data_IF_815618540829
#
_entry.id   IF_815618540829
#
_cell.length_a   1.000
_cell.length_b   1.000
_cell.length_c   1.000
_cell.angle_alpha   90.00
_cell.angle_beta   90.00
_cell.angle_gamma   90.00
#
_symmetry.space_group_name_H-M   'P 1'
#
loop_
_entity.id
_entity.type
_entity.pdbx_description
1 polymer ?
#
# COMPACT_ATOMS: atom_id res chain seq x y z
N UNK A 1 52.85 -48.22 -5.69
CA UNK A 1 51.55 -47.89 -4.80
C UNK A 1 50.98 -46.64 -5.46
N UNK A 2 49.37 -46.55 -6.03
CA UNK A 2 48.97 -45.74 -6.62
C UNK A 2 48.64 -44.93 -5.29
N UNK A 3 48.61 -43.70 -4.95
CA UNK A 3 47.55 -43.06 -3.38
C UNK A 3 46.06 -42.98 -4.10
N UNK A 4 45.46 -43.40 -3.30
CA UNK A 4 44.04 -42.87 -3.71
C UNK A 4 43.47 -41.59 -3.29
N UNK A 5 43.34 -40.33 -3.92
CA UNK A 5 43.07 -39.18 -3.60
C UNK A 5 41.47 -39.10 -2.67
N UNK A 6 42.22 -38.27 -1.36
CA UNK A 6 41.29 -38.21 -0.13
C UNK A 6 40.12 -37.35 -0.88
N UNK A 7 39.33 -37.92 -1.04
CA UNK A 7 37.64 -37.08 -1.09
C UNK A 7 37.39 -36.12 -0.11
N UNK A 8 37.78 -35.22 0.27
CA UNK A 8 36.93 -34.24 1.36
C UNK A 8 36.37 -33.75 0.66
N UNK A 9 35.34 -33.92 0.75
CA UNK A 9 33.82 -33.34 0.43
C UNK A 9 32.65 -32.96 1.63
N UNK A 10 33.18 -32.42 2.35
CA UNK A 10 31.69 -31.87 3.16
C UNK A 10 30.92 -31.27 2.66
N UNK A 11 29.86 -31.63 2.59
CA UNK A 11 28.17 -31.27 2.38
C UNK A 11 28.46 -30.48 3.37
N UNK A 12 28.12 -29.02 3.11
CA UNK A 12 27.81 -28.25 3.81
C UNK A 12 26.35 -28.24 3.85
N UNK A 13 25.63 -28.66 5.30
CA UNK A 13 24.54 -28.72 5.71
C UNK A 13 23.15 -27.73 5.51
N UNK A 14 22.90 -27.26 4.22
CA UNK A 14 21.89 -26.68 3.73
C UNK A 14 20.43 -26.22 4.56
N UNK A 15 20.52 -25.65 5.64
CA UNK A 15 19.75 -25.26 6.41
C UNK A 15 18.60 -24.34 5.82
N UNK A 16 17.47 -24.46 5.53
CA UNK A 16 15.97 -23.78 4.83
C UNK A 16 15.66 -23.25 6.07
N UNK A 17 15.30 -21.93 6.13
CA UNK A 17 14.34 -21.29 7.34
C UNK A 17 13.20 -20.78 6.31
N UNK A 18 11.84 -20.60 7.09
CA UNK A 18 10.55 -20.31 6.56
C UNK A 18 9.93 -19.69 7.66
N UNK A 19 9.38 -18.26 6.89
CA UNK A 19 8.91 -16.74 7.71
C UNK A 19 7.57 -17.02 7.36
N UNK A 20 7.04 -17.24 8.74
CA UNK A 20 5.33 -17.32 8.62
C UNK A 20 4.96 -16.07 8.85
N UNK A 21 3.94 -15.19 8.23
CA UNK A 21 3.60 -13.99 8.82
C UNK A 21 2.04 -14.19 8.87
N UNK A 22 1.46 -13.83 9.77
CA UNK A 22 -0.22 -13.96 10.19
C UNK A 22 -0.52 -12.69 10.05
N UNK A 23 -0.94 -11.29 8.74
CA UNK A 23 -1.34 -10.24 8.51
C UNK A 23 -2.67 -10.68 9.43
N UNK A 24 -2.47 -8.94 10.34
CA UNK A 24 -3.64 -8.32 10.96
C UNK A 24 -4.21 -9.98 12.32
N UNK A 25 -3.31 -10.40 12.29
CA UNK A 25 -3.60 -12.12 13.22
C UNK A 25 -3.84 -11.77 14.86
N UNK A 26 -3.13 -10.14 14.84
CA UNK A 26 -3.34 -10.22 16.46
C UNK A 26 -4.67 -9.45 16.65
N UNK A 27 -5.36 -9.37 18.08
CA UNK A 27 -6.37 -8.98 18.08
C UNK A 27 -6.73 -8.65 19.58
N UNK A 28 -7.82 -8.07 19.92
CA UNK A 28 -8.51 -7.66 21.50
C UNK A 28 -9.37 -8.70 21.51
N UNK A 29 -9.38 -9.07 23.06
CA UNK A 29 -10.43 -9.95 23.29
C UNK A 29 -11.53 -9.22 22.86
N UNK A 30 -13.12 -10.67 22.34
CA UNK A 30 -14.18 -10.28 22.13
C UNK A 30 -15.27 -10.56 22.91
N UNK A 31 -16.24 -10.06 23.31
CA UNK A 31 -16.98 -10.81 24.03
C UNK A 31 -18.08 -11.61 23.53
N UNK A 32 -18.11 -11.69 22.20
CA UNK A 32 -19.07 -12.78 21.75
C UNK A 32 -17.94 -14.15 21.51
N UNK A 33 -16.82 -14.13 21.96
CA UNK A 33 -15.62 -15.10 22.38
C UNK A 33 -15.39 -15.52 23.68
N UNK A 34 -16.23 -14.95 24.40
CA UNK A 34 -16.10 -15.14 26.20
C UNK A 34 -14.84 -14.09 26.81
N UNK A 35 -14.27 -13.32 26.27
CA UNK A 35 -13.31 -12.85 26.31
C UNK A 35 -11.98 -13.31 25.82
N UNK A 36 -12.40 -13.96 24.69
CA UNK A 36 -10.71 -14.45 24.31
C UNK A 36 -10.77 -13.43 22.84
N UNK A 37 -9.39 -13.22 22.62
CA UNK A 37 -9.12 -13.24 20.63
C UNK A 37 -9.10 -13.96 20.34
N UNK A 38 -9.46 -14.42 18.77
CA UNK A 38 -9.85 -14.99 18.05
C UNK A 38 -8.67 -16.05 17.49
N UNK A 39 -7.69 -15.48 17.57
CA UNK A 39 -7.09 -16.22 17.75
C UNK A 39 -6.77 -17.91 19.13
N UNK A 40 -7.03 -17.07 20.36
CA UNK A 40 -7.18 -17.75 21.37
C UNK A 40 -8.40 -18.92 20.98
N UNK A 41 -9.14 -18.67 20.88
CA UNK A 41 -10.83 -19.01 20.29
C UNK A 41 -10.21 -19.88 19.31
N UNK A 42 -9.80 -20.19 17.82
CA UNK A 42 -9.67 -21.00 17.13
C UNK A 42 -8.77 -22.51 17.33
N UNK A 43 -9.22 -23.39 16.93
CA UNK A 43 -8.67 -24.64 16.98
C UNK A 43 -7.67 -24.71 15.96
N UNK A 44 -6.26 -24.86 16.37
CA UNK A 44 -5.07 -24.63 15.92
C UNK A 44 -4.32 -25.71 16.11
N UNK A 45 -4.80 -26.47 16.24
CA UNK A 45 -3.43 -27.68 16.80
C UNK A 45 -1.89 -27.75 16.40
N UNK A 46 -1.86 -27.47 14.67
CA UNK A 46 -0.44 -27.38 14.28
C UNK A 46 0.10 -26.49 14.98
N UNK A 47 -0.38 -24.61 14.98
CA UNK A 47 0.44 -23.94 15.54
C UNK A 47 0.63 -23.77 17.04
N UNK A 48 -0.56 -25.09 17.73
CA UNK A 48 0.25 -25.27 19.07
C UNK A 48 1.43 -26.03 19.43
N UNK A 49 1.25 -27.12 18.61
CA UNK A 49 2.06 -27.73 18.65
C UNK A 49 3.62 -27.34 18.01
N UNK A 50 3.72 -26.35 17.42
CA UNK A 50 4.84 -25.79 16.58
C UNK A 50 5.19 -24.39 18.03
N UNK A 51 4.02 -23.96 19.26
CA UNK A 51 4.66 -23.11 20.19
C UNK A 51 4.80 -24.43 20.99
N UNK A 52 4.59 -25.31 21.54
CA UNK A 52 4.73 -26.06 22.24
C UNK A 52 6.25 -27.23 22.67
N UNK A 53 6.88 -26.62 20.93
CA UNK A 53 7.86 -27.72 21.04
C UNK A 53 9.05 -26.79 19.89
N UNK A 54 8.37 -25.23 20.15
CA UNK A 54 9.62 -24.34 19.96
C UNK A 54 9.88 -22.97 20.81
N UNK A 55 10.42 -22.58 20.06
CA UNK A 55 10.33 -21.01 21.64
C UNK A 55 9.69 -19.62 21.29
N UNK A 56 8.75 -19.70 21.98
CA UNK A 56 7.83 -18.58 21.83
C UNK A 56 8.45 -16.90 22.64
N UNK A 57 7.62 -16.30 22.30
CA UNK A 57 8.16 -14.89 22.54
C UNK A 57 6.84 -13.96 21.97
N UNK A 58 7.20 -12.38 22.25
CA UNK A 58 6.77 -11.70 21.97
C UNK A 58 7.57 -10.77 20.79
N UNK A 59 6.92 -10.02 19.64
CA UNK A 59 7.65 -9.57 18.75
C UNK A 59 7.62 -8.29 18.42
N UNK A 60 7.73 -7.19 18.74
CA UNK A 60 7.35 -5.81 18.01
C UNK A 60 8.22 -5.23 16.55
N UNK A 61 7.25 -5.23 15.47
CA UNK A 61 7.34 -5.36 14.62
C UNK A 61 7.49 -3.74 13.60
N UNK A 62 6.83 -2.72 14.23
CA UNK A 62 7.17 -1.57 14.26
C UNK A 62 7.71 -0.77 15.44
N UNK A 63 9.26 -0.02 14.85
CA UNK A 63 9.35 0.82 15.84
C UNK A 63 9.20 1.47 16.46
N UNK A 64 9.43 2.53 17.70
CA UNK A 64 8.57 3.31 18.04
C UNK A 64 8.67 4.90 17.33
N UNK A 65 7.49 5.51 17.12
CA UNK A 65 7.46 6.27 17.10
C UNK A 65 7.55 6.44 15.02
N UNK A 66 7.25 5.16 14.79
CA UNK A 66 6.65 5.18 13.34
C UNK A 66 5.28 4.67 13.21
N UNK A 67 5.09 4.94 12.06
CA UNK A 67 3.68 4.39 11.87
C UNK A 67 3.35 2.81 11.40
N UNK A 68 2.13 2.23 12.31
CA UNK A 68 1.67 1.29 11.92
C UNK A 68 1.42 0.71 10.91
N UNK A 69 2.30 0.02 9.94
CA UNK A 69 2.24 0.02 8.59
C UNK A 69 3.07 -1.29 7.92
N UNK A 70 2.60 -2.16 6.95
CA UNK A 70 2.94 -3.77 6.45
C UNK A 70 4.00 -3.61 6.22
N UNK A 71 4.54 -2.39 5.30
CA UNK A 71 5.63 -2.37 4.86
C UNK A 71 6.66 -2.42 5.74
N UNK A 72 6.54 -1.45 6.96
CA UNK A 72 7.47 -0.93 8.09
C UNK A 72 7.98 -2.35 8.90
N UNK A 73 6.82 -3.08 8.84
CA UNK A 73 6.32 -4.10 10.00
C UNK A 73 7.08 -5.47 8.79
N UNK A 74 7.28 -5.75 8.08
CA UNK A 74 7.98 -6.75 6.98
C UNK A 74 9.45 -5.79 6.61
N UNK A 75 9.64 -5.06 6.27
CA UNK A 75 10.96 -4.30 6.27
C UNK A 75 12.05 -4.84 7.45
N UNK A 76 11.48 -4.97 9.24
CA UNK A 76 11.84 -5.29 10.37
C UNK A 76 11.60 -6.89 10.29
N UNK A 77 10.75 -7.74 9.93
CA UNK A 77 10.82 -8.77 9.79
C UNK A 77 11.86 -9.39 9.20
N UNK A 78 12.08 -8.77 8.26
CA UNK A 78 13.29 -9.11 7.11
C UNK A 78 14.53 -8.81 7.85
N UNK A 79 14.76 -7.94 8.72
CA UNK A 79 16.02 -7.06 9.15
C UNK A 79 16.84 -6.24 8.92
N UNK A 80 15.73 -5.20 8.05
CA UNK A 80 16.27 -3.95 7.38
C UNK A 80 15.52 -2.96 8.72
N UNK A 81 16.99 -2.08 8.80
CA UNK A 81 16.13 -0.70 10.06
C UNK A 81 15.18 -0.17 9.35
N UNK A 82 13.84 0.20 9.41
CA UNK A 82 13.26 0.90 8.82
C UNK A 82 13.33 2.76 8.78
N UNK A 83 14.09 2.80 9.92
CA UNK A 83 14.23 4.86 10.15
C UNK A 83 15.18 4.56 9.16
N UNK A 84 16.08 3.80 8.49
CA UNK A 84 17.17 4.01 7.68
C UNK A 84 16.48 3.76 5.76
N UNK A 85 15.65 2.72 5.90
CA UNK A 85 15.60 2.60 4.41
C UNK A 85 14.25 2.32 4.41
N UNK A 86 13.30 2.58 4.79
CA UNK A 86 12.08 2.92 4.60
C UNK A 86 12.10 4.53 4.22
N UNK A 87 11.11 4.37 2.88
CA UNK A 87 10.94 5.72 2.12
C UNK A 87 9.42 6.05 1.43
N UNK A 88 8.79 5.29 2.13
CA UNK A 88 7.39 5.39 1.79
C UNK A 88 6.95 4.06 1.29
N UNK A 89 5.56 3.95 0.56
CA UNK A 89 5.03 2.73 0.21
C UNK A 89 5.13 2.90 -1.47
N UNK A 90 4.81 4.30 -1.95
CA UNK A 90 4.69 4.92 -3.51
C UNK A 90 6.59 4.16 -4.24
N UNK A 91 7.47 3.97 -3.57
CA UNK A 91 8.84 3.53 -3.60
C UNK A 91 8.81 2.00 -4.00
N UNK A 92 8.38 1.45 -2.79
CA UNK A 92 7.84 -0.32 -2.97
C UNK A 92 6.88 -0.37 -3.62
N UNK A 93 5.91 0.12 -4.29
CA UNK A 93 5.11 0.10 -5.94
C UNK A 93 5.84 0.33 -7.23
N UNK A 94 6.82 1.27 -6.48
CA UNK A 94 7.52 1.68 -8.36
C UNK A 94 8.53 0.39 -8.48
N UNK A 95 9.27 -0.12 -7.39
CA UNK A 95 9.51 -1.54 -7.61
C UNK A 95 9.25 -2.29 -7.65
N UNK A 96 8.05 -2.84 -7.28
CA UNK A 96 7.39 -3.78 -7.79
C UNK A 96 6.55 -4.29 -9.07
N UNK A 97 6.31 -3.15 -9.80
CA UNK A 97 6.10 -2.45 -11.43
C UNK A 97 7.42 -2.60 -12.00
N UNK A 98 8.51 -2.36 -11.85
CA UNK A 98 9.58 -2.12 -12.35
C UNK A 98 10.21 -0.69 -13.18
N UNK A 99 9.68 0.65 -12.02
CA UNK A 99 9.25 1.53 -12.47
C UNK A 99 11.19 1.99 -11.68
N UNK A 100 11.89 2.63 -12.75
CA UNK A 100 12.98 2.87 -12.14
C UNK A 100 12.83 4.71 -11.27
N UNK A 101 13.20 5.48 -10.51
CA UNK A 101 12.74 6.21 -9.57
C UNK A 101 14.39 7.06 -9.44
N UNK A 102 14.50 8.00 -9.85
CA UNK A 102 15.79 9.20 -9.72
C UNK A 102 15.87 9.87 -8.06
N UNK A 103 16.88 10.26 -7.92
CA UNK A 103 17.12 10.93 -6.38
C UNK A 103 16.26 12.24 -6.29
N UNK A 104 15.27 12.65 -7.14
CA UNK A 104 14.30 13.64 -7.05
C UNK A 104 12.45 13.33 -7.20
N UNK A 105 12.98 12.19 -7.74
CA UNK A 105 11.32 11.72 -8.24
C UNK A 105 10.70 11.08 -6.98
N UNK A 106 9.15 11.71 -6.95
CA UNK A 106 8.22 11.38 -5.82
C UNK A 106 7.43 10.36 -6.20
N UNK A 107 7.17 9.20 -5.99
CA UNK A 107 6.53 8.12 -6.00
C UNK A 107 4.87 8.10 -5.16
N UNK A 108 4.02 8.10 -5.88
CA UNK A 108 2.66 7.74 -5.05
C UNK A 108 2.12 6.67 -4.89
N UNK A 109 1.14 6.14 -4.47
CA UNK A 109 0.25 5.49 -4.79
C UNK A 109 -1.02 5.70 -4.90
N UNK A 110 -1.30 5.63 -6.49
CA UNK A 110 -2.67 6.02 -6.50
C UNK A 110 -3.87 4.76 -6.67
N UNK A 111 -4.68 5.38 -5.77
CA UNK A 111 -5.92 4.46 -6.04
C UNK A 111 -6.96 5.10 -6.64
N UNK A 112 -8.24 4.25 -7.42
CA UNK A 112 -9.19 4.48 -7.45
C UNK A 112 -10.32 4.42 -6.54
N UNK A 113 -11.24 5.25 -6.16
CA UNK A 113 -11.95 5.13 -5.01
C UNK A 113 -13.36 5.59 -5.37
N UNK A 114 -14.23 5.65 -4.51
CA UNK A 114 -15.27 6.27 -4.54
C UNK A 114 -15.75 7.50 -3.91
N UNK A 115 -15.76 8.68 -4.18
CA UNK A 115 -16.33 9.86 -3.50
C UNK A 115 -18.00 9.71 -3.73
N UNK A 116 -18.90 10.12 -3.44
CA UNK A 116 -20.33 10.58 -2.87
C UNK A 116 -20.34 11.64 -1.71
N UNK A 117 -20.91 12.81 -2.34
CA UNK A 117 -21.67 13.60 -1.49
C UNK A 117 -19.93 14.50 -0.40
N UNK A 118 -18.94 14.67 -1.44
CA UNK A 118 -17.70 14.93 -0.16
C UNK A 118 -17.21 13.89 0.81
N UNK A 119 -17.73 12.70 0.69
CA UNK A 119 -17.03 11.90 1.30
C UNK A 119 -16.90 10.61 0.80
N UNK A 120 -15.33 10.15 1.42
CA UNK A 120 -15.32 8.71 1.01
C UNK A 120 -16.01 7.49 0.85
N UNK A 121 -16.44 6.73 0.13
CA UNK A 121 -17.42 5.77 0.77
C UNK A 121 -16.83 4.48 0.52
N UNK A 122 -15.30 4.58 -0.61
CA UNK A 122 -15.01 2.85 -0.82
C UNK A 122 -13.62 3.55 -1.30
N UNK A 123 -12.75 2.81 -0.88
CA UNK A 123 -11.29 3.05 -1.18
C UNK A 123 -10.90 2.23 -2.75
N UNK A 124 -11.80 1.55 -3.02
CA UNK A 124 -11.67 0.43 -4.39
C UNK A 124 -12.32 0.42 -5.38
N UNK A 125 -12.88 1.61 -5.47
CA UNK A 125 -14.35 1.83 -6.52
C UNK A 125 -14.98 0.72 -6.69
N UNK A 126 -15.49 0.03 -5.55
CA UNK A 126 -16.31 -1.37 -5.77
C UNK A 126 -15.43 -2.17 -6.51
N UNK A 127 -14.28 -2.52 -5.95
CA UNK A 127 -13.01 -3.68 -6.52
C UNK A 127 -13.17 -3.21 -8.13
N UNK A 128 -12.69 -2.35 -8.67
CA UNK A 128 -12.99 -1.97 -10.12
C UNK A 128 -12.10 -2.77 -10.69
N UNK A 129 -12.58 -3.43 -12.02
CA UNK A 129 -11.62 -4.04 -12.36
C UNK A 129 -10.24 -3.53 -13.54
N UNK A 130 -9.07 -4.19 -13.43
CA UNK A 130 -7.70 -3.85 -13.87
C UNK A 130 -8.18 -3.05 -15.21
N UNK A 131 -8.93 -3.31 -16.32
CA UNK A 131 -9.60 -3.05 -17.76
C UNK A 131 -10.37 -1.78 -17.28
N UNK A 132 -10.99 -1.69 -16.74
CA UNK A 132 -11.94 -0.50 -16.24
C UNK A 132 -11.17 0.84 -15.88
N UNK A 133 -10.42 0.24 -14.73
CA UNK A 133 -9.46 1.13 -13.86
C UNK A 133 -8.40 1.84 -15.32
N UNK A 134 -7.92 1.18 -16.00
CA UNK A 134 -7.05 1.28 -17.32
C UNK A 134 -7.35 2.49 -17.91
N UNK A 135 -8.65 2.38 -18.36
CA UNK A 135 -9.51 3.28 -19.24
C UNK A 135 -9.88 4.77 -18.39
N UNK A 136 -10.01 4.65 -17.04
CA UNK A 136 -10.40 5.86 -16.69
C UNK A 136 -8.75 6.19 -16.29
N UNK A 137 -7.66 5.86 -15.54
CA UNK A 137 -6.56 6.56 -15.54
C UNK A 137 -5.98 7.08 -16.92
N UNK A 138 -6.29 6.31 -17.82
CA UNK A 138 -6.18 7.06 -19.45
C UNK A 138 -6.85 8.49 -19.20
N UNK A 139 -8.14 8.57 -18.97
CA UNK A 139 -8.12 10.07 -18.58
C UNK A 139 -7.62 10.96 -17.94
N UNK A 140 -7.27 11.04 -17.04
CA UNK A 140 -6.62 11.72 -15.81
C UNK A 140 -5.30 11.59 -16.28
N UNK A 141 -4.62 10.78 -16.96
CA UNK A 141 -3.48 11.12 -17.45
C UNK A 141 -3.67 11.85 -19.33
N UNK A 142 -4.27 12.10 -19.99
CA UNK A 142 -4.67 12.60 -20.88
C UNK A 142 -4.59 14.51 -20.55
N UNK A 143 -5.15 14.62 -18.91
CA UNK A 143 -5.19 15.62 -18.33
C UNK A 143 -3.69 16.27 -17.50
N UNK A 144 -3.07 15.49 -16.82
CA UNK A 144 -2.08 15.46 -15.84
C UNK A 144 -0.89 14.86 -16.66
N UNK A 145 -1.07 14.10 -17.95
CA UNK A 145 0.38 13.31 -18.12
C UNK A 145 1.54 14.46 -18.11
N UNK A 146 1.33 15.83 -18.38
CA UNK A 146 2.26 16.82 -18.60
C UNK A 146 3.49 17.10 -17.06
N UNK A 147 2.62 17.07 -15.99
CA UNK A 147 2.72 16.70 -14.46
C UNK A 147 3.58 15.92 -14.18
N UNK A 148 3.16 14.21 -14.98
CA UNK A 148 3.86 12.95 -13.73
C UNK A 148 3.41 12.60 -14.42
N UNK A 149 3.90 10.58 -14.29
CA UNK A 149 3.62 9.54 -15.48
C UNK A 149 2.47 8.87 -14.05
N UNK A 150 1.32 8.52 -15.02
CA UNK A 150 0.76 7.20 -14.15
C UNK A 150 0.79 5.97 -14.92
N UNK A 151 1.08 4.87 -13.84
CA UNK A 151 1.67 3.17 -14.08
C UNK A 151 0.09 2.79 -13.46
N UNK A 152 -0.29 2.17 -13.92
CA UNK A 152 -1.80 1.09 -13.95
C UNK A 152 -1.04 -0.15 -13.20
N UNK A 153 -1.24 -0.15 -12.47
CA UNK A 153 -0.82 -1.61 -11.32
C UNK A 153 -2.65 -2.48 -11.50
N UNK A 154 -2.72 -2.79 -10.44
CA UNK A 154 -4.04 -4.05 -10.44
C UNK A 154 -5.17 -3.83 -9.35
N UNK A 155 -6.65 -3.83 -10.35
CA UNK A 155 -7.57 -3.50 -9.68
C UNK A 155 -8.07 -1.77 -9.83
N UNK A 156 -7.92 -1.34 -8.53
CA UNK A 156 -8.22 -0.53 -7.68
C UNK A 156 -6.44 0.52 -7.34
N UNK A 157 -5.48 -0.68 -7.36
CA UNK A 157 -3.82 -0.08 -7.28
C UNK A 157 -2.95 0.35 -8.29
N UNK A 158 -2.67 1.54 -8.19
CA UNK A 158 -1.46 2.01 -8.87
C UNK A 158 -0.80 3.05 -8.81
N UNK A 159 0.59 3.32 -9.42
CA UNK A 159 1.10 4.63 -9.51
C UNK A 159 1.59 5.45 -10.20
N UNK A 160 1.30 6.80 -9.39
CA UNK A 160 1.97 7.85 -10.18
C UNK A 160 2.84 8.69 -9.68
N UNK A 161 3.72 9.30 -10.49
CA UNK A 161 5.48 9.09 -10.41
C UNK A 161 5.52 10.85 -10.36
N UNK A 162 5.76 11.78 -9.84
CA UNK A 162 6.16 13.16 -9.97
C UNK A 162 7.82 13.16 -10.21
N UNK A 163 8.03 13.34 -11.55
CA UNK A 163 9.76 13.19 -12.01
C UNK A 163 10.33 15.07 -11.42
N UNK A 164 11.22 14.84 -10.42
CA UNK A 164 12.35 15.86 -10.63
C UNK A 164 11.61 16.63 -9.52
N UNK A 165 10.59 16.05 -8.46
CA UNK A 165 9.90 16.95 -7.45
C UNK A 165 10.78 18.38 -6.99
N UNK A 166 10.19 19.57 -6.34
CA UNK A 166 11.07 20.71 -5.49
C UNK A 166 11.16 19.71 -4.10
N UNK A 167 12.44 19.80 -3.80
CA UNK A 167 12.62 19.37 -2.17
C UNK A 167 11.64 19.84 -1.46
N UNK A 168 10.70 20.99 -0.97
CA UNK A 168 9.75 20.98 0.06
C UNK A 168 8.82 19.49 -0.35
N UNK A 169 8.51 19.06 -1.78
CA UNK A 169 7.82 17.75 -1.68
C UNK A 169 7.95 16.46 -0.63
N UNK A 170 9.09 16.44 0.09
CA UNK A 170 9.46 15.49 0.72
C UNK A 170 8.72 15.97 2.25
N UNK A 171 8.13 16.82 2.61
CA UNK A 171 7.56 17.04 3.86
C UNK A 171 6.07 17.40 4.03
N UNK A 172 5.51 16.72 2.32
CA UNK A 172 3.67 16.63 2.36
C UNK A 172 3.59 15.43 3.14
N UNK A 173 2.06 15.11 3.86
CA UNK A 173 1.64 14.20 4.05
C UNK A 173 0.33 13.83 3.77
N UNK A 174 0.32 12.26 3.37
CA UNK A 174 -0.84 12.53 2.67
C UNK A 174 -1.49 11.09 3.27
N UNK A 175 -3.25 11.32 3.46
CA UNK A 175 -4.03 9.99 4.18
C UNK A 175 -4.58 8.80 3.14
N UNK A 176 -3.93 7.74 4.16
CA UNK A 176 -4.59 6.37 3.35
C UNK A 176 -6.07 6.18 3.01
N UNK A 177 -6.35 6.23 1.95
CA UNK A 177 -7.77 5.52 1.66
C UNK A 177 -8.47 5.05 2.42
N UNK A 178 -7.96 3.72 3.04
CA UNK A 178 -8.51 3.02 3.80
C UNK A 178 -8.68 3.74 5.47
N UNK A 179 -7.98 4.83 5.77
CA UNK A 179 -8.14 5.20 7.01
C UNK A 179 -9.10 6.52 7.39
N UNK A 180 -8.64 6.50 6.03
CA UNK A 180 -10.23 8.14 5.15
C UNK A 180 -11.67 7.60 4.85
N UNK A 181 -11.96 6.31 4.90
CA UNK A 181 -13.83 5.89 4.91
C UNK A 181 -14.22 6.69 6.08
N UNK A 182 -15.63 6.90 5.29
CA UNK A 182 -16.68 7.50 5.53
C UNK A 182 -16.03 8.90 6.25
N UNK A 183 -14.89 9.41 5.64
CA UNK A 183 -14.62 10.90 6.32
C UNK A 183 -14.50 11.94 4.90
N UNK A 184 -15.07 13.03 5.58
CA UNK A 184 -15.07 14.40 4.13
C UNK A 184 -13.76 14.19 3.49
N UNK A 185 -13.59 14.21 2.24
CA UNK A 185 -12.65 14.45 1.30
C UNK A 185 -11.86 15.59 1.64
N UNK A 186 -12.32 16.79 2.25
CA UNK A 186 -12.05 17.75 2.44
C UNK A 186 -10.89 17.72 3.43
N UNK A 187 -11.07 16.89 4.29
CA UNK A 187 -10.41 16.60 5.96
C UNK A 187 -9.40 15.96 5.71
N UNK A 188 -9.48 15.16 4.35
CA UNK A 188 -7.71 14.22 4.33
C UNK A 188 -7.06 14.32 3.45
N UNK A 189 -7.11 15.46 2.55
CA UNK A 189 -6.50 16.02 1.58
C UNK A 189 -5.34 16.48 1.99
N UNK A 190 -4.02 16.02 1.48
CA UNK A 190 -2.35 16.34 1.61
C UNK A 190 -2.13 17.94 1.83
N UNK A 191 -1.41 17.65 3.31
CA UNK A 191 -0.85 18.86 4.20
C UNK A 191 0.67 18.96 3.98
N UNK A 192 1.06 20.21 3.94
CA UNK A 192 0.88 21.46 4.66
C UNK A 192 -0.02 22.03 3.48
N UNK A 193 -1.23 22.84 3.58
CA UNK A 193 -2.06 23.05 2.07
C UNK A 193 -0.79 24.46 1.74
N UNK A 194 0.04 25.13 2.27
CA UNK A 194 1.08 25.97 1.99
C UNK A 194 1.94 25.80 0.59
N UNK A 195 2.26 24.40 0.93
CA UNK A 195 2.82 23.86 0.19
C UNK A 195 2.41 23.51 -1.40
N UNK A 196 3.68 23.57 -1.97
CA UNK A 196 3.33 23.83 -4.06
C UNK A 196 2.52 22.41 -4.44
N UNK A 197 3.39 21.39 -3.85
CA UNK A 197 2.90 19.80 -4.46
C UNK A 197 2.05 19.53 -3.49
N UNK A 198 1.39 19.34 -2.45
CA UNK A 198 0.55 19.29 -1.61
C UNK A 198 -0.88 19.86 -2.39
N UNK A 199 -1.18 21.23 -3.06
CA UNK A 199 -1.63 21.72 -3.87
C UNK A 199 -1.89 21.17 -4.45
N UNK A 200 -1.01 20.74 -5.69
CA UNK A 200 -0.82 20.11 -6.77
C UNK A 200 -1.75 18.95 -6.36
N UNK A 201 -1.45 18.19 -5.75
CA UNK A 201 -1.81 16.63 -5.75
C UNK A 201 -3.23 16.79 -5.06
N UNK A 202 -3.61 17.37 -4.15
CA UNK A 202 -5.44 18.21 -3.77
C UNK A 202 -6.16 18.58 -5.20
N UNK A 203 -5.39 19.31 -5.64
CA UNK A 203 -5.90 19.45 -7.16
C UNK A 203 -6.19 18.35 -8.18
N UNK A 204 -5.54 17.51 -8.41
CA UNK A 204 -5.33 16.46 -9.00
C UNK A 204 -6.25 14.92 -8.46
N UNK A 205 -6.72 15.23 -7.44
CA UNK A 205 -7.68 14.54 -6.64
C UNK A 205 -8.62 15.00 -6.85
N UNK A 206 -9.40 16.50 -6.66
CA UNK A 206 -10.43 16.94 -6.73
C UNK A 206 -10.75 16.94 -8.01
N UNK A 207 -9.40 17.57 -9.12
CA UNK A 207 -10.34 17.76 -10.66
C UNK A 207 -10.52 16.48 -11.06
N UNK A 208 -9.84 15.38 -10.82
CA UNK A 208 -10.56 13.94 -11.32
C UNK A 208 -11.48 13.52 -10.72
N UNK A 209 -12.01 13.88 -9.54
CA UNK A 209 -13.61 13.55 -9.36
C UNK A 209 -14.28 13.98 -10.67
N UNK A 210 -14.39 15.08 -11.53
CA UNK A 210 -15.42 15.66 -12.32
C UNK A 210 -14.96 15.00 -13.56
N UNK A 211 -13.90 14.99 -13.86
CA UNK A 211 -13.36 14.21 -14.93
C UNK A 211 -13.84 12.49 -15.34
N UNK A 212 -13.77 11.80 -14.30
CA UNK A 212 -14.08 10.49 -13.76
C UNK A 212 -15.67 10.01 -13.21
N UNK A 213 -16.31 10.92 -13.01
CA UNK A 213 -17.87 10.78 -12.90
C UNK A 213 -18.58 10.68 -13.94
N UNK A 214 -18.28 11.54 -15.19
CA UNK A 214 -18.78 11.67 -16.74
C UNK A 214 -18.02 10.44 -17.13
N UNK A 215 -17.42 9.66 -17.16
CA UNK A 215 -16.59 8.63 -17.93
C UNK A 215 -17.78 7.37 -18.09
N UNK A 216 -18.64 7.06 -19.89
CA UNK A 216 -18.69 5.85 -19.73
C UNK A 216 -18.81 4.96 -18.81
N UNK A 217 -17.41 4.51 -18.22
CA UNK A 217 -17.32 3.39 -17.48
C UNK A 217 -17.98 3.71 -16.13
N UNK A 218 -18.09 4.76 -15.71
CA UNK A 218 -18.34 4.88 -14.39
C UNK A 218 -19.66 4.79 -14.52
N UNK A 219 -20.63 5.59 -15.57
CA UNK A 219 -22.21 5.73 -15.91
C UNK A 219 -22.37 4.17 -15.95
N UNK A 220 -21.76 3.22 -16.75
CA UNK A 220 -22.47 1.72 -16.29
C UNK A 220 -22.52 1.69 -15.27
N UNK A 221 -20.98 1.87 -14.52
CA UNK A 221 -20.73 0.79 -13.42
C UNK A 221 -22.52 1.68 -12.25
N UNK A 222 -22.74 2.57 -12.40
CA UNK A 222 -23.62 3.18 -11.42
C UNK A 222 -25.08 2.40 -11.75
N UNK A 223 -25.42 2.37 -13.51
CA UNK A 223 -26.68 1.61 -13.72
C UNK A 223 -26.52 0.29 -13.45
N UNK A 224 -25.64 -0.41 -13.24
CA UNK A 224 -25.50 -2.08 -12.61
C UNK A 224 -25.33 -2.14 -10.99
N UNK A 225 -25.45 -0.69 -10.58
CA UNK A 225 -25.62 -0.73 -8.63
C UNK A 225 -24.37 -0.65 -8.16
N UNK A 226 -22.73 -0.62 -9.28
CA UNK A 226 -22.04 -1.05 -8.56
C UNK A 226 -21.38 0.87 -8.28
N UNK A 227 -20.58 0.76 -7.11
CA UNK A 227 -19.78 1.55 -6.71
C UNK A 227 -18.86 2.56 -8.04
N UNK A 228 -18.77 3.66 -8.50
CA UNK A 228 -18.05 3.86 -9.41
C UNK A 228 -16.53 4.62 -8.97
N UNK A 229 -15.47 4.50 -9.79
CA UNK A 229 -14.52 4.52 -9.25
C UNK A 229 -14.23 6.13 -9.67
N UNK A 230 -14.71 7.32 -9.30
CA UNK A 230 -15.07 8.43 -9.42
C UNK A 230 -13.76 9.11 -9.21
N UNK A 231 -12.81 8.90 -8.32
CA UNK A 231 -11.71 10.01 -8.33
C UNK A 231 -10.35 9.24 -7.83
N UNK A 232 -9.21 9.94 -8.20
CA UNK A 232 -7.83 9.00 -8.06
C UNK A 232 -7.82 9.61 -6.70
N UNK A 233 -7.16 8.62 -5.69
CA UNK A 233 -6.26 9.25 -4.30
C UNK A 233 -4.88 8.69 -4.42
N UNK A 234 -3.78 9.86 -4.26
CA UNK A 234 -2.23 9.97 -4.46
C UNK A 234 -2.18 10.00 -3.00
N UNK A 235 -1.34 8.59 -2.25
CA UNK A 235 -0.83 8.58 -0.68
C UNK A 235 0.23 7.98 -0.82
N UNK A 236 1.07 7.70 0.66
CA UNK A 236 1.73 6.71 0.64
C UNK A 236 3.49 7.22 0.00
N UNK A 237 3.03 8.44 -0.35
CA UNK A 237 4.41 9.53 -1.06
C UNK A 237 5.79 8.53 -0.66
N UNK A 238 6.67 8.91 -1.45
CA UNK A 238 8.11 8.79 -1.08
C UNK A 238 9.02 8.45 -1.97
N UNK A 239 10.15 8.69 -1.89
CA UNK A 239 11.40 9.00 -2.96
C UNK A 239 12.09 7.77 -3.05
#
# INVERSE_FOLDING_TARGET
>A
MKAKPRSCGSRRKIVKYVVIVGDGMADYPLPELGGKTPLQAAEKPNMDWIASHGKSGLMRTIPRGMEAGSDIAIMSILGYNPRRYHTGRGPLEAAALGVRLGERDIAFRCNLITEEDGVIKDYSGGHITTQEAKRLLRRVAARYGKVGEFYPGVSYRHLFVLRNAPPEAARIRTTPPHDALGKKVVSCLASPEDNRVARLVNQMMLESREILSRDPVNLSRVKMGKNPANMIWLWGQGV
#
